data_IF_031836928999
#
_entry.id   IF_031836928999
#
_cell.length_a   1.000
_cell.length_b   1.000
_cell.length_c   1.000
_cell.angle_alpha   90.00
_cell.angle_beta   90.00
_cell.angle_gamma   90.00
#
_symmetry.space_group_name_H-M   'P 1'
#
loop_
_entity.id
_entity.type
_entity.pdbx_description
1 polymer ?
#
# COMPACT_ATOMS: atom_id res chain seq x y z
N UNK A 1 33.39 20.22 6.82
CA UNK A 1 32.60 19.87 5.88
C UNK A 1 30.96 20.28 6.33
N UNK A 2 30.83 21.00 5.20
CA UNK A 2 29.45 21.69 4.66
C UNK A 2 28.72 20.23 4.25
N UNK A 3 27.41 20.25 4.47
CA UNK A 3 26.51 19.05 4.52
C UNK A 3 25.09 20.09 3.93
N UNK A 4 24.94 20.32 2.80
CA UNK A 4 23.22 20.51 2.32
C UNK A 4 22.19 19.80 2.72
N UNK A 5 21.26 20.50 3.19
CA UNK A 5 19.81 19.57 3.50
C UNK A 5 18.84 19.93 2.77
N UNK A 6 18.59 18.78 2.08
CA UNK A 6 17.26 19.04 1.00
C UNK A 6 16.28 18.84 2.00
N UNK A 7 15.53 20.40 1.73
CA UNK A 7 13.92 20.10 2.01
C UNK A 7 12.58 20.39 0.91
N UNK A 8 11.98 19.62 0.55
CA UNK A 8 11.46 19.15 -0.35
C UNK A 8 9.72 19.28 0.31
N UNK A 9 8.44 19.11 -0.58
CA UNK A 9 7.91 18.40 -0.63
C UNK A 9 7.14 17.41 -1.17
N UNK A 10 6.64 16.07 -0.52
CA UNK A 10 6.68 15.09 -0.88
C UNK A 10 5.87 14.90 -2.41
N UNK A 11 6.33 14.24 -2.99
CA UNK A 11 5.78 13.91 -4.44
C UNK A 11 4.33 13.77 -4.25
N UNK A 12 2.87 14.21 -5.37
CA UNK A 12 1.80 13.42 -5.25
C UNK A 12 1.67 12.95 -6.21
N UNK A 13 0.99 11.50 -6.49
CA UNK A 13 0.67 10.63 -6.87
C UNK A 13 -0.78 9.99 -7.37
N UNK A 14 -1.69 10.85 -7.68
CA UNK A 14 -3.09 10.80 -8.01
C UNK A 14 -3.39 9.17 -8.09
N UNK A 15 -4.31 8.61 -7.61
CA UNK A 15 -4.69 7.17 -7.81
C UNK A 15 -6.72 7.12 -8.05
N UNK A 16 -7.26 6.03 -8.68
CA UNK A 16 -8.36 5.76 -8.74
C UNK A 16 -9.07 6.11 -7.25
N UNK A 17 -8.37 5.54 -6.18
CA UNK A 17 -8.61 5.41 -5.06
C UNK A 17 -8.44 6.71 -3.97
N UNK A 18 -7.59 7.43 -4.60
CA UNK A 18 -7.02 8.82 -3.57
C UNK A 18 -5.26 9.42 -4.05
N UNK A 19 -4.89 9.02 -3.17
CA UNK A 19 -3.51 9.61 -3.77
C UNK A 19 -2.39 8.79 -2.76
N UNK A 20 -1.19 8.93 -3.11
CA UNK A 20 -0.01 8.71 -2.40
C UNK A 20 0.94 10.24 -2.35
N UNK A 21 1.34 10.21 -1.33
CA UNK A 21 2.47 11.06 -0.83
C UNK A 21 3.47 10.56 -1.10
N UNK A 22 4.27 10.71 -1.61
CA UNK A 22 6.24 10.03 -1.61
C UNK A 22 7.11 10.67 -1.20
N UNK A 23 7.10 10.41 0.17
CA UNK A 23 8.25 10.86 1.29
C UNK A 23 9.22 10.95 1.01
N UNK A 24 10.12 9.34 -0.05
CA UNK A 24 11.22 9.02 -0.28
C UNK A 24 11.21 8.33 -1.02
N UNK A 25 12.39 7.78 -2.11
CA UNK A 25 12.13 6.51 -3.07
C UNK A 25 13.45 6.63 -3.66
N UNK A 26 14.57 5.67 -3.18
CA UNK A 26 15.59 5.26 -3.30
C UNK A 26 16.24 3.65 -2.90
N UNK A 27 17.01 3.62 -3.58
CA UNK A 27 18.09 2.11 -3.33
C UNK A 27 18.23 1.86 -2.24
N UNK A 28 17.91 2.34 -0.98
CA UNK A 28 18.23 2.63 0.37
C UNK A 28 16.59 2.05 0.96
N UNK A 29 15.10 2.73 0.79
CA UNK A 29 14.39 3.09 1.53
C UNK A 29 13.24 3.90 0.84
N UNK A 30 12.31 3.22 1.07
CA UNK A 30 10.99 3.90 0.25
C UNK A 30 9.72 4.21 1.63
N UNK A 31 9.52 5.48 1.62
CA UNK A 31 8.35 5.79 2.54
C UNK A 31 7.39 6.48 1.75
N UNK A 32 6.06 6.53 1.89
CA UNK A 32 5.05 7.00 1.44
C UNK A 32 3.46 6.91 2.34
N UNK A 33 2.66 7.87 2.24
CA UNK A 33 1.59 7.54 2.64
C UNK A 33 0.37 7.48 1.24
N UNK A 34 -0.36 6.65 1.91
CA UNK A 34 -1.37 5.84 0.88
C UNK A 34 -2.75 6.79 1.38
N UNK A 35 -3.67 7.90 0.86
CA UNK A 35 -4.90 8.37 1.28
C UNK A 35 -5.90 7.94 0.93
N UNK A 36 -6.60 6.82 1.17
CA UNK A 36 -7.58 6.30 0.43
C UNK A 36 -9.05 7.32 0.97
N UNK A 37 -9.83 8.49 0.09
CA UNK A 37 -10.25 9.66 0.37
C UNK A 37 -12.05 9.32 0.92
N UNK A 38 -12.11 8.21 -0.02
CA UNK A 38 -13.66 7.63 0.15
C UNK A 38 -14.08 6.44 1.07
N UNK A 39 -14.36 6.09 2.13
CA UNK A 39 -14.81 4.59 2.18
C UNK A 39 -15.13 3.79 1.00
N UNK A 40 -14.27 2.20 1.45
CA UNK A 40 -14.59 1.70 -0.03
C UNK A 40 -13.62 1.73 -1.07
N UNK A 41 -12.93 3.00 -1.42
CA UNK A 41 -12.11 3.05 -2.10
C UNK A 41 -10.82 1.98 -1.97
N UNK A 42 -10.48 1.46 -2.56
CA UNK A 42 -9.23 0.16 -3.13
C UNK A 42 -8.57 0.03 -3.80
N UNK A 43 -7.54 -0.38 -3.37
CA UNK A 43 -6.33 -1.03 -4.95
C UNK A 43 -6.23 -1.88 -5.68
N UNK A 44 -5.83 -2.66 -6.18
CA UNK A 44 -6.18 -4.42 -7.02
C UNK A 44 -5.05 -5.58 -6.07
N UNK A 45 -5.69 -6.25 -6.43
CA UNK A 45 -5.19 -7.66 -5.44
C UNK A 45 -3.84 -7.60 -6.63
N UNK A 46 -2.61 -7.52 -5.88
CA UNK A 46 -0.89 -7.50 -6.45
C UNK A 46 -0.53 -8.14 -5.46
N UNK A 47 0.84 -8.24 -6.02
CA UNK A 47 2.47 -8.61 -5.84
C UNK A 47 3.20 -7.79 -6.10
N UNK A 48 4.31 -7.70 -5.04
CA UNK A 48 6.02 -7.22 -5.91
C UNK A 48 6.69 -8.50 -5.35
N UNK A 49 7.65 -8.55 -5.91
CA UNK A 49 8.85 -9.55 -6.45
C UNK A 49 10.21 -8.80 -5.25
N UNK A 50 10.29 -7.81 -6.21
CA UNK A 50 11.25 -6.96 -5.45
C UNK A 50 11.28 -6.47 -3.89
N UNK A 51 10.19 -5.53 -3.82
CA UNK A 51 9.76 -4.87 -3.12
C UNK A 51 9.19 -5.93 -1.31
N UNK A 52 9.73 -5.14 -0.19
CA UNK A 52 8.99 -5.92 1.11
C UNK A 52 9.00 -4.45 1.55
N UNK A 53 7.89 -4.18 2.27
CA UNK A 53 7.09 -3.42 3.08
C UNK A 53 6.61 -3.86 4.18
N UNK A 54 6.21 -2.49 4.89
CA UNK A 54 5.30 -2.53 6.28
C UNK A 54 4.50 -1.25 5.77
N UNK A 55 3.17 -1.69 6.61
CA UNK A 55 2.14 -0.94 6.60
C UNK A 55 1.67 -0.51 8.23
N UNK A 56 1.21 0.67 8.46
CA UNK A 56 1.08 1.27 9.54
C UNK A 56 -0.11 2.34 9.80
N UNK A 57 -1.90 1.70 9.68
CA UNK A 57 -3.09 2.50 9.75
C UNK A 57 -2.39 4.21 10.63
N UNK A 58 -2.49 4.81 9.90
CA UNK A 58 -1.90 5.97 10.83
C UNK A 58 -3.54 6.86 10.75
N UNK A 59 -4.62 6.47 10.19
CA UNK A 59 -5.72 7.10 10.08
C UNK A 59 -7.13 6.28 9.50
N UNK A 60 -7.56 6.26 10.39
CA UNK A 60 -9.26 5.18 9.96
C UNK A 60 -9.03 4.08 9.95
N UNK A 61 -9.90 3.16 9.11
CA UNK A 61 -9.76 1.52 8.94
C UNK A 61 -9.53 0.75 7.87
N UNK A 62 -9.01 -0.11 7.85
CA UNK A 62 -8.64 -0.83 6.31
C UNK A 62 -9.23 -2.52 6.26
N UNK A 63 -10.15 -3.13 5.59
CA UNK A 63 -9.94 -4.03 5.21
C UNK A 63 -8.65 -4.33 4.17
N UNK A 64 -8.04 -5.56 5.51
CA UNK A 64 -6.58 -6.04 4.34
C UNK A 64 -6.81 -7.57 4.29
N UNK A 65 -6.97 -7.24 2.88
CA UNK A 65 -7.05 -8.73 1.90
C UNK A 65 -5.81 -9.11 1.81
N UNK A 66 -5.52 -10.94 1.63
CA UNK A 66 -4.09 -11.41 0.85
C UNK A 66 -4.37 -13.09 0.66
N UNK A 67 -3.67 -13.31 -0.05
CA UNK A 67 -4.12 -14.75 -0.86
C UNK A 67 -3.15 -15.45 -0.06
N UNK A 68 -3.17 -16.95 0.84
CA UNK A 68 -2.00 -17.24 1.44
C UNK A 68 -1.61 -18.24 0.44
N UNK A 69 -0.30 -18.27 -0.11
CA UNK A 69 0.61 -18.41 -1.37
C UNK A 69 0.45 -20.63 -1.11
N UNK A 70 0.12 -20.50 -0.05
CA UNK A 70 0.25 -22.01 0.56
C UNK A 70 -0.81 -23.16 -0.57
N UNK A 71 -2.03 -22.57 -0.11
CA UNK A 71 -3.00 -23.29 -0.31
C UNK A 71 -4.17 -22.21 -1.48
N UNK A 72 -3.67 -21.03 -1.84
CA UNK A 72 -4.29 -20.26 -2.75
C UNK A 72 -5.50 -19.79 -2.05
N UNK A 73 -5.83 -19.45 -0.40
CA UNK A 73 -7.18 -19.48 -0.12
C UNK A 73 -6.88 -17.33 0.16
N UNK A 74 -8.36 -16.88 -0.21
CA UNK A 74 -8.26 -15.35 0.07
C UNK A 74 -8.62 -15.36 1.53
N UNK A 75 -7.63 -14.51 1.96
CA UNK A 75 -7.68 -14.27 3.76
C UNK A 75 -8.03 -12.92 3.99
N UNK A 76 -8.60 -12.01 4.99
CA UNK A 76 -9.01 -11.23 5.14
C UNK A 76 -8.75 -10.66 6.56
N UNK A 77 -8.49 -9.62 7.29
CA UNK A 77 -8.83 -9.22 8.79
C UNK A 77 -8.71 -7.73 8.48
N UNK A 78 -9.77 -6.95 9.17
CA UNK A 78 -9.87 -5.38 9.22
C UNK A 78 -8.32 -5.29 10.07
N UNK A 79 -8.13 -4.33 9.79
CA UNK A 79 -7.15 -3.19 10.27
C UNK A 79 -7.26 -2.08 10.96
N UNK A 80 -7.05 -1.78 12.13
CA UNK A 80 -7.58 -0.75 13.08
C UNK A 80 -6.15 0.29 13.43
N UNK A 81 -6.92 1.41 13.39
CA UNK A 81 -5.93 2.60 13.21
C UNK A 81 -4.87 2.13 14.65
N UNK A 82 -3.54 2.44 14.33
CA UNK A 82 -2.40 1.93 15.24
C UNK A 82 -1.20 0.51 14.83
N UNK A 83 -2.72 -0.11 14.06
CA UNK A 83 -1.92 -1.53 14.25
C UNK A 83 -0.94 -1.29 12.73
N UNK A 84 -0.13 -2.39 12.56
CA UNK A 84 0.87 -2.40 11.72
C UNK A 84 0.91 -3.91 10.88
N UNK A 85 1.34 -3.93 9.77
CA UNK A 85 1.49 -5.25 9.30
C UNK A 85 2.47 -5.76 8.28
N UNK A 86 3.42 -6.73 8.01
CA UNK A 86 4.75 -7.05 6.96
C UNK A 86 3.89 -7.19 5.94
N UNK A 87 4.47 -7.04 5.03
CA UNK A 87 4.09 -7.68 3.52
C UNK A 87 5.37 -7.82 3.34
N UNK A 88 5.60 -9.58 3.01
CA UNK A 88 6.48 -9.97 2.59
C UNK A 88 6.62 -10.11 0.87
N UNK A 89 7.90 -10.32 0.41
CA UNK A 89 8.03 -10.17 -1.08
C UNK A 89 7.05 -11.49 -1.53
N UNK A 90 6.69 -11.38 -2.61
CA UNK A 90 5.54 -12.56 -3.48
C UNK A 90 4.05 -12.59 -2.36
N UNK A 91 3.82 -12.06 -1.73
CA UNK A 91 2.96 -11.87 -0.83
C UNK A 91 1.81 -10.88 -1.58
N UNK A 92 0.59 -11.59 -2.42
CA UNK A 92 -0.47 -10.97 -3.02
C UNK A 92 -1.70 -9.97 -1.55
N UNK A 93 -1.52 -9.13 -1.71
CA UNK A 93 -2.20 -8.37 -0.88
C UNK A 93 -3.37 -6.63 -1.73
N UNK A 94 -4.05 -6.44 -0.68
CA UNK A 94 -5.19 -5.88 -1.46
C UNK A 94 -5.70 -4.80 -0.16
N UNK A 95 -5.99 -3.66 0.10
CA UNK A 95 -6.39 -2.98 0.63
C UNK A 95 -7.87 -2.06 0.34
N UNK A 96 -8.96 -2.29 1.68
CA UNK A 96 -10.07 -1.26 1.19
C UNK A 96 -10.21 -0.86 2.28
N UNK A 97 -10.46 0.49 1.75
CA UNK A 97 -10.94 1.82 2.89
C UNK A 97 -12.42 1.06 3.72
N UNK A 98 -11.82 1.60 5.07
CA UNK A 98 -13.68 1.11 5.54
C UNK A 98 -14.46 2.70 5.96
N UNK A 99 -13.15 4.01 6.25
CA UNK A 99 -13.46 5.03 6.58
C UNK A 99 -13.25 5.91 5.39
N UNK A 100 -13.88 7.34 5.41
CA UNK A 100 -13.29 8.17 4.68
C UNK A 100 -12.10 8.86 4.89
N UNK A 101 -10.95 9.20 4.19
CA UNK A 101 -10.02 9.49 4.36
C UNK A 101 -9.12 8.56 5.78
N UNK A 102 -9.06 7.20 5.05
CA UNK A 102 -8.14 6.50 5.88
C UNK A 102 -6.68 6.64 5.21
N UNK A 103 -5.45 6.92 6.19
CA UNK A 103 -4.36 6.75 5.42
C UNK A 103 -3.45 5.37 6.36
N UNK A 104 -2.96 4.90 5.26
CA UNK A 104 -1.96 3.93 5.44
C UNK A 104 -0.39 4.41 5.65
N UNK A 105 0.31 4.92 6.31
CA UNK A 105 1.84 4.94 6.58
C UNK A 105 2.29 3.30 5.83
N UNK A 106 3.22 3.47 4.49
CA UNK A 106 4.35 2.39 3.88
C UNK A 106 5.58 3.05 4.17
N UNK A 107 6.25 2.38 5.26
CA UNK A 107 7.89 1.81 4.71
C UNK A 107 8.17 0.67 3.98
N UNK A 108 9.54 0.91 3.11
CA UNK A 108 9.32 -0.62 2.49
C UNK A 108 10.91 0.06 2.06
N UNK A 109 11.56 -1.45 1.07
CA UNK A 109 12.19 -1.25 0.25
C UNK A 109 11.91 -0.45 -1.09
N UNK A 110 13.42 -0.48 -1.83
CA UNK A 110 12.92 0.63 -2.82
C UNK A 110 11.36 0.02 -3.68
N UNK A 111 10.75 1.25 -4.73
CA UNK A 111 9.53 1.02 -5.25
C UNK A 111 10.52 1.07 -6.74
N UNK A 112 9.69 0.14 -7.68
CA UNK A 112 9.43 0.26 -9.21
C UNK A 112 8.13 0.56 -9.14
N UNK A 113 7.93 1.23 -10.47
CA UNK A 113 6.17 0.73 -11.14
C UNK A 113 6.05 -0.32 -11.44
N UNK A 114 6.79 -1.07 -12.28
CA UNK A 114 6.92 -2.17 -12.77
C UNK A 114 7.26 -3.43 -11.98
N UNK A 115 7.67 -3.39 -10.56
CA UNK A 115 7.46 -4.52 -9.66
C UNK A 115 6.26 -4.43 -9.58
N UNK A 116 4.92 -4.68 -10.02
CA UNK A 116 3.66 -4.40 -9.68
C UNK A 116 2.65 -5.63 -10.64
N UNK A 117 2.40 -6.76 -10.25
CA UNK A 117 1.92 -7.58 -10.77
C UNK A 117 0.21 -8.41 -10.13
N UNK A 118 -0.79 -7.34 -10.78
CA UNK A 118 -1.70 -7.36 -10.64
C UNK A 118 -2.53 -9.26 -10.39
N UNK A 119 -3.31 -9.40 -9.71
CA UNK A 119 -4.18 -10.48 -9.63
C UNK A 119 -5.39 -10.23 -10.52
N UNK A 120 -6.25 -9.07 -9.73
CA UNK A 120 -7.42 -8.52 -10.50
C UNK A 120 -7.91 -7.33 -9.66
N UNK A 121 -8.39 -6.36 -10.42
CA UNK A 121 -8.91 -4.82 -10.01
C UNK A 121 -9.64 -4.52 -8.86
N UNK A 122 -9.82 -4.71 -7.91
CA UNK A 122 -10.87 -4.68 -6.54
C UNK A 122 -11.59 -5.79 -6.30
N UNK A 123 -12.23 -6.39 -6.97
CA UNK A 123 -13.23 -7.32 -6.62
C UNK A 123 -13.29 -8.24 -7.48
N UNK A 124 -13.74 -9.59 -7.20
CA UNK A 124 -14.22 -10.97 -8.01
C UNK A 124 -14.97 -10.24 -9.01
N UNK A 125 -15.76 -9.57 -8.71
CA UNK A 125 -16.59 -8.90 -9.70
C UNK A 125 -16.32 -8.48 -11.16
N UNK A 126 -15.22 -7.59 -10.69
CA UNK A 126 -14.34 -6.93 -11.88
C UNK A 126 -13.86 -8.22 -12.64
N UNK A 127 -13.81 -9.23 -12.00
CA UNK A 127 -12.84 -10.26 -13.55
C UNK A 127 -14.07 -10.83 -14.45
N UNK A 128 -15.12 -10.20 -14.20
CA UNK A 128 -16.27 -10.99 -15.11
C UNK A 128 -16.79 -10.11 -16.11
#
# INVERSE_FOLDING_TARGET
MIIDVDITTPKRVDKKWGYELWIHNDSEYCGKLLVFTKERNRFSMHYHIQKKESWYVQEGRFQFNWIDVENGKLMGKTLEKGESVLIERGLPHQLIALEDNSIMFEVSTEHFDEDSYRIYRGTFEDLK
#
